data_IF_408923746580
#
_entry.id   IF_408923746580
#
_cell.length_a   1.000
_cell.length_b   1.000
_cell.length_c   1.000
_cell.angle_alpha   90.00
_cell.angle_beta   90.00
_cell.angle_gamma   90.00
#
_symmetry.space_group_name_H-M   'P 1'
#
loop_
_entity.id
_entity.type
_entity.pdbx_description
1 polymer ?
#
# COMPACT_ATOMS: atom_id res chain seq x y z
N UNK A 1 -3.25 8.84 -26.64
CA UNK A 1 -3.54 9.20 -24.85
C UNK A 1 -3.48 7.61 -24.66
N UNK A 2 -1.87 7.79 -24.10
CA UNK A 2 -1.16 6.82 -23.34
C UNK A 2 -0.19 7.62 -22.63
N UNK A 3 -0.45 8.10 -21.73
CA UNK A 3 0.37 8.76 -19.89
C UNK A 3 0.64 7.65 -19.46
N UNK A 4 0.64 6.25 -19.79
CA UNK A 4 0.93 5.41 -18.70
C UNK A 4 2.54 5.32 -18.62
N UNK A 5 3.46 5.90 -19.13
CA UNK A 5 5.27 5.64 -18.67
C UNK A 5 5.65 7.18 -18.29
N UNK A 6 4.93 7.76 -17.39
CA UNK A 6 6.05 8.46 -16.91
C UNK A 6 6.08 8.33 -15.26
N UNK A 7 7.59 8.29 -15.02
CA UNK A 7 8.23 8.22 -14.13
C UNK A 7 8.08 7.59 -12.75
N UNK A 8 8.84 6.30 -12.83
CA UNK A 8 9.30 5.65 -11.33
C UNK A 8 10.51 5.74 -10.33
N UNK A 9 11.34 6.94 -11.11
CA UNK A 9 12.68 7.56 -10.62
C UNK A 9 12.27 9.02 -9.94
N UNK A 10 11.03 9.44 -9.66
CA UNK A 10 10.87 10.87 -9.60
C UNK A 10 9.25 10.43 -8.71
N UNK A 11 8.96 9.31 -8.03
CA UNK A 11 7.90 9.20 -7.54
C UNK A 11 7.73 9.59 -6.03
N UNK A 12 6.98 10.47 -5.71
CA UNK A 12 6.81 11.12 -4.58
C UNK A 12 5.65 10.42 -3.57
N UNK A 13 5.93 9.82 -1.89
CA UNK A 13 5.29 9.03 -1.33
C UNK A 13 3.80 10.17 -1.35
N UNK A 14 2.80 9.13 -1.95
CA UNK A 14 1.49 10.00 -1.79
C UNK A 14 0.58 8.72 -0.98
N UNK A 15 -0.82 9.15 -0.11
CA UNK A 15 -1.84 9.31 -0.05
C UNK A 15 -2.58 8.52 -1.00
N UNK A 16 -3.82 7.79 -1.11
CA UNK A 16 -4.40 7.58 -2.19
C UNK A 16 -5.56 9.11 -2.42
N UNK A 17 -5.21 9.98 -1.86
CA UNK A 17 -6.16 11.07 -2.18
C UNK A 17 -4.93 11.95 -2.89
N UNK A 18 -3.94 11.49 -2.90
CA UNK A 18 -2.50 12.67 -3.64
C UNK A 18 -1.96 13.62 -2.64
N UNK A 19 -2.22 13.12 -1.57
CA UNK A 19 -1.43 14.01 -0.49
C UNK A 19 0.09 13.56 -0.29
N UNK A 20 0.18 14.32 -0.11
CA UNK A 20 2.56 14.31 -0.19
C UNK A 20 2.52 13.93 1.34
N UNK A 21 3.37 12.47 1.59
CA UNK A 21 3.52 11.82 2.67
C UNK A 21 5.02 11.86 2.99
N UNK A 22 5.66 12.20 3.81
CA UNK A 22 7.41 12.19 4.37
C UNK A 22 7.18 10.88 4.69
N UNK A 23 6.58 10.09 5.62
CA UNK A 23 7.03 8.51 5.73
C UNK A 23 5.63 8.16 6.62
N UNK A 24 6.07 7.05 5.77
CA UNK A 24 4.69 5.56 6.32
C UNK A 24 5.27 4.41 6.92
N UNK A 25 6.62 4.32 7.52
CA UNK A 25 6.87 2.64 8.08
C UNK A 25 6.77 3.19 9.64
N UNK A 26 6.51 4.46 10.41
CA UNK A 26 5.71 4.48 11.70
C UNK A 26 4.62 4.92 11.84
N UNK A 27 3.41 4.48 12.53
CA UNK A 27 1.87 5.22 13.18
C UNK A 27 2.63 6.27 13.89
N UNK A 28 1.86 7.60 14.09
CA UNK A 28 1.82 8.50 14.83
C UNK A 28 1.35 7.67 16.52
N UNK A 29 2.05 7.89 17.51
CA UNK A 29 2.00 7.32 18.71
C UNK A 29 1.48 8.75 20.04
N UNK A 30 1.23 8.30 21.08
CA UNK A 30 0.92 8.84 21.96
C UNK A 30 1.84 8.79 22.87
N UNK A 31 3.63 9.54 22.35
CA UNK A 31 4.29 9.05 23.30
C UNK A 31 5.31 7.83 22.33
N UNK A 32 6.47 8.03 23.09
CA UNK A 32 7.53 6.90 22.46
C UNK A 32 7.17 5.34 22.49
N UNK A 33 6.41 5.44 23.69
CA UNK A 33 5.53 3.84 23.69
C UNK A 33 4.37 3.79 23.93
N UNK A 34 3.50 5.20 23.12
CA UNK A 34 2.27 5.07 23.37
C UNK A 34 1.41 4.10 22.51
N UNK A 35 0.25 4.20 22.78
CA UNK A 35 -0.74 3.65 21.47
C UNK A 35 -0.72 4.64 20.08
N UNK A 36 -1.22 3.62 19.43
CA UNK A 36 -1.25 4.57 17.98
C UNK A 36 -2.13 5.36 17.74
N UNK A 37 -2.04 6.22 17.71
CA UNK A 37 -3.28 7.63 17.56
C UNK A 37 -4.24 7.17 16.33
N UNK A 38 -5.63 7.17 16.05
CA UNK A 38 -6.31 6.95 15.49
C UNK A 38 -6.61 8.10 14.40
N UNK A 39 -6.21 9.13 14.41
CA UNK A 39 -5.77 10.42 13.48
C UNK A 39 -4.90 10.61 12.47
N UNK A 40 -4.20 9.18 12.81
CA UNK A 40 -3.05 9.14 11.44
C UNK A 40 -4.07 8.06 10.78
N UNK A 41 -4.36 9.25 9.66
CA UNK A 41 -5.45 8.35 8.51
C UNK A 41 -4.41 8.01 7.31
N UNK A 42 -3.13 8.27 7.73
CA UNK A 42 -1.85 7.91 6.71
C UNK A 42 -1.33 6.30 6.93
N UNK A 43 -1.48 5.72 8.56
CA UNK A 43 -0.89 4.60 8.54
C UNK A 43 -2.13 3.75 8.50
N UNK A 44 -3.49 3.98 8.64
CA UNK A 44 -4.91 3.66 8.98
C UNK A 44 -5.16 2.97 7.72
N UNK A 45 -4.87 3.60 6.41
CA UNK A 45 -4.87 3.24 5.21
C UNK A 45 -4.29 2.77 4.70
N UNK A 46 -3.02 2.96 5.07
CA UNK A 46 -1.93 1.57 4.18
C UNK A 46 -2.56 0.44 5.23
N UNK A 47 -2.87 0.22 6.23
CA UNK A 47 -3.12 -1.20 6.53
C UNK A 47 -4.15 -1.74 6.64
N UNK A 48 -5.11 -0.67 5.64
CA UNK A 48 -6.43 -1.65 5.63
C UNK A 48 -6.47 -1.56 3.67
N UNK A 49 -5.57 -0.77 3.09
CA UNK A 49 -5.19 -1.16 1.94
C UNK A 49 -4.53 -3.15 1.72
N UNK A 50 -3.39 -3.08 2.48
CA UNK A 50 -2.79 -4.48 2.74
C UNK A 50 -3.35 -5.47 3.40
N UNK A 51 -4.60 -4.87 4.32
CA UNK A 51 -5.39 -5.76 4.22
C UNK A 51 -6.06 -6.92 3.06
N UNK A 52 -6.78 -5.52 2.24
CA UNK A 52 -7.56 -5.83 1.06
C UNK A 52 -6.99 -6.25 -0.12
N UNK A 53 -5.58 -6.81 0.21
CA UNK A 53 -4.53 -7.01 -1.22
C UNK A 53 -4.59 -8.08 -1.55
N UNK A 54 -5.28 -9.18 -0.86
CA UNK A 54 -5.71 -10.40 -0.94
C UNK A 54 -7.14 -10.26 -2.10
N UNK A 55 -6.57 -10.59 -3.30
CA UNK A 55 -7.74 -11.33 -4.36
C UNK A 55 -7.72 -13.08 -4.62
N UNK A 56 -9.22 -13.16 -4.80
CA UNK A 56 -9.47 -14.47 -4.29
C UNK A 56 -8.20 -15.40 -5.45
N UNK A 57 -7.99 -16.23 -5.11
CA UNK A 57 -7.57 -17.07 -6.48
C UNK A 57 -8.13 -18.00 -6.90
N UNK A 58 -8.05 -18.42 -7.78
CA UNK A 58 -8.80 -20.15 -9.08
C UNK A 58 -9.10 -21.08 -7.83
N UNK A 59 -9.97 -21.33 -7.89
CA UNK A 59 -11.14 -22.55 -7.02
C UNK A 59 -10.22 -24.11 -6.96
N UNK A 60 -9.62 -24.00 -8.15
CA UNK A 60 -8.67 -25.00 -8.87
C UNK A 60 -6.95 -24.76 -9.61
N UNK A 61 -5.84 -25.11 -9.20
CA UNK A 61 -4.86 -24.76 -10.38
C UNK A 61 -4.55 -23.25 -9.97
N UNK A 62 -4.82 -22.81 -8.79
CA UNK A 62 -4.10 -21.21 -8.38
C UNK A 62 -2.63 -20.95 -8.59
N UNK A 63 -1.83 -22.48 -8.67
CA UNK A 63 -0.66 -22.22 -8.93
C UNK A 63 0.07 -22.78 -10.09
N UNK A 64 0.07 -21.33 -11.53
CA UNK A 64 0.36 -22.24 -12.68
C UNK A 64 1.65 -20.85 -12.59
N UNK A 65 2.56 -21.73 -11.81
CA UNK A 65 4.05 -21.26 -12.80
C UNK A 65 4.18 -22.16 -14.09
N UNK A 66 5.02 -20.98 -15.27
CA UNK A 66 4.75 -21.56 -16.45
C UNK A 66 5.08 -23.46 -16.88
N UNK A 67 3.92 -23.85 -17.13
CA UNK A 67 4.58 -25.04 -17.27
C UNK A 67 3.42 -25.50 -19.22
N UNK A 68 4.04 -24.55 -19.98
CA UNK A 68 4.41 -24.54 -20.91
C UNK A 68 4.91 -23.71 -22.03
N UNK A 69 6.43 -24.80 -22.18
CA UNK A 69 7.52 -24.41 -22.95
C UNK A 69 8.22 -25.70 -23.37
#
# INVERSE_FOLDING_TARGET
MREADIMDEEKVLTTNQGVLVSDIRIGEAAGEHGLVLLRDVRFIEKLAHFDRACTCQWVVHARGQELMA
#
